data_IF_283901086988
#
_entry.id   IF_283901086988
#
_cell.length_a   1.000
_cell.length_b   1.000
_cell.length_c   1.000
_cell.angle_alpha   90.00
_cell.angle_beta   90.00
_cell.angle_gamma   90.00
#
_symmetry.space_group_name_H-M   'P 1'
#
loop_
_entity.id
_entity.type
_entity.pdbx_description
1 polymer ?
#
# COMPACT_ATOMS: atom_id res chain seq x y z
N UNK A 1 -6.44 -17.58 -14.13
CA UNK A 1 -7.40 -17.60 -12.94
C UNK A 1 -7.30 -15.74 -11.87
N UNK A 2 -6.39 -16.29 -11.18
CA UNK A 2 -6.28 -15.05 -10.22
C UNK A 2 -6.00 -13.49 -10.63
N UNK A 3 -6.16 -13.49 -12.37
CA UNK A 3 -6.44 -11.61 -12.37
C UNK A 3 -7.63 -11.30 -12.37
N UNK A 4 -8.97 -11.86 -12.62
CA UNK A 4 -10.27 -10.94 -12.62
C UNK A 4 -10.45 -11.57 -10.91
N UNK A 5 -10.83 -12.00 -11.09
CA UNK A 5 -10.41 -12.06 -8.62
C UNK A 5 -9.88 -10.69 -8.65
N UNK A 6 -8.34 -10.62 -8.70
CA UNK A 6 -7.16 -9.18 -8.61
C UNK A 6 -8.29 -7.97 -8.80
N UNK A 7 -8.93 -8.30 -10.23
CA UNK A 7 -9.75 -7.21 -10.65
C UNK A 7 -10.80 -6.96 -9.36
N UNK A 8 -11.37 -7.74 -8.99
CA UNK A 8 -12.59 -7.61 -8.53
C UNK A 8 -12.37 -6.77 -7.08
N UNK A 9 -11.21 -7.67 -6.35
CA UNK A 9 -10.59 -7.13 -4.94
C UNK A 9 -10.16 -5.86 -4.97
N UNK A 10 -9.79 -5.38 -5.93
CA UNK A 10 -8.86 -4.34 -6.43
C UNK A 10 -9.68 -3.51 -6.35
N UNK A 11 -10.87 -3.10 -7.30
CA UNK A 11 -12.35 -2.24 -7.24
C UNK A 11 -13.07 -2.03 -5.75
N UNK A 12 -12.75 -3.14 -4.90
CA UNK A 12 -13.62 -3.39 -3.60
C UNK A 12 -12.59 -2.52 -2.75
N UNK A 13 -11.20 -2.87 -2.58
CA UNK A 13 -10.48 -1.84 -1.79
C UNK A 13 -9.96 -0.80 -2.16
N UNK A 14 -9.81 -0.12 -3.60
CA UNK A 14 -9.57 1.03 -4.07
C UNK A 14 -10.06 1.80 -2.85
N UNK A 15 -11.23 2.07 -2.95
CA UNK A 15 -12.32 3.33 -2.07
C UNK A 15 -10.98 3.44 -0.87
N UNK A 16 -9.83 3.04 -0.07
CA UNK A 16 -9.03 2.99 0.82
C UNK A 16 -8.01 3.68 0.81
N UNK A 17 -7.75 4.07 -0.67
CA UNK A 17 -6.51 4.58 -0.89
C UNK A 17 -7.02 6.07 -0.34
N UNK A 18 -8.11 6.67 -0.06
CA UNK A 18 -8.42 7.70 0.69
C UNK A 18 -7.98 8.06 2.18
N UNK A 19 -7.59 6.68 2.41
CA UNK A 19 -6.78 6.66 4.27
C UNK A 19 -5.19 7.15 3.78
N UNK A 20 -5.00 7.46 2.46
CA UNK A 20 -3.35 7.84 2.07
C UNK A 20 -3.61 9.62 2.20
N UNK A 21 -2.86 10.00 3.35
CA UNK A 21 -2.69 11.22 4.01
C UNK A 21 -1.72 12.56 3.28
N UNK A 22 -0.42 11.85 3.32
CA UNK A 22 0.61 12.20 3.04
C UNK A 22 0.85 12.27 1.46
N UNK A 23 0.13 12.01 0.68
CA UNK A 23 0.44 12.54 -0.28
C UNK A 23 0.36 13.94 -1.21
N UNK A 24 1.56 14.16 -1.86
CA UNK A 24 2.00 15.51 -2.24
C UNK A 24 1.17 14.97 -4.34
N UNK A 25 -0.07 15.92 -4.60
CA UNK A 25 -0.55 15.64 -6.32
C UNK A 25 0.40 16.42 -7.27
N UNK A 26 1.15 17.28 -6.97
CA UNK A 26 2.34 17.43 -7.84
C UNK A 26 3.48 18.37 -7.16
N UNK A 27 4.35 18.46 -8.23
CA UNK A 27 5.29 19.63 -8.03
C UNK A 27 5.39 20.97 -7.38
N UNK A 28 4.23 21.33 -7.68
CA UNK A 28 4.23 22.84 -7.40
C UNK A 28 3.27 23.06 -6.09
N UNK A 29 2.61 21.90 -5.56
CA UNK A 29 1.84 21.74 -4.23
C UNK A 29 3.31 21.63 -3.35
N UNK A 30 3.95 20.78 -3.90
CA UNK A 30 5.72 20.68 -2.97
C UNK A 30 6.52 21.76 -2.97
N UNK A 31 6.69 22.51 -4.23
CA UNK A 31 7.53 24.00 -3.89
C UNK A 31 6.28 24.85 -2.88
N UNK A 32 5.21 24.96 -2.89
CA UNK A 32 4.94 25.69 -1.98
C UNK A 32 4.72 25.15 -0.50
N UNK A 33 4.64 24.19 -0.38
CA UNK A 33 5.10 23.63 0.94
C UNK A 33 6.43 23.73 1.35
N UNK A 34 7.64 23.86 0.68
CA UNK A 34 8.98 23.95 1.16
C UNK A 34 9.08 25.62 1.11
N UNK A 35 8.57 26.68 0.38
CA UNK A 35 8.95 27.59 0.42
C UNK A 35 8.55 28.13 1.67
N UNK A 36 7.56 27.44 2.79
CA UNK A 36 6.79 27.74 3.89
C UNK A 36 7.10 27.30 5.10
N UNK A 37 8.47 26.44 4.75
CA UNK A 37 8.90 25.75 5.97
C UNK A 37 10.41 26.66 6.56
N UNK A 38 10.31 27.15 7.05
CA UNK A 38 11.53 27.82 8.24
C UNK A 38 12.43 26.57 8.82
N UNK A 39 13.33 26.19 8.82
CA UNK A 39 14.70 25.16 9.49
C UNK A 39 15.37 25.71 10.12
N UNK A 40 15.13 25.71 11.59
CA UNK A 40 16.28 26.20 12.62
C UNK A 40 17.66 25.52 12.57
N UNK A 41 18.76 26.35 13.41
CA UNK A 41 19.88 25.63 13.71
C UNK A 41 20.12 24.41 14.02
N UNK A 42 19.29 23.83 14.57
CA UNK A 42 19.47 22.73 15.25
C UNK A 42 18.30 21.23 14.12
N UNK A 43 17.87 21.86 13.38
CA UNK A 43 16.83 20.76 12.60
C UNK A 43 17.37 20.75 11.23
N UNK A 44 17.32 19.17 10.87
CA UNK A 44 17.34 18.74 9.19
C UNK A 44 16.69 18.29 8.63
N UNK A 45 16.70 18.10 7.03
CA UNK A 45 16.05 17.52 6.14
C UNK A 45 16.86 16.45 6.00
N UNK A 46 15.95 15.48 5.57
CA UNK A 46 16.25 13.83 5.70
C UNK A 46 15.24 13.20 4.18
N UNK A 47 15.72 13.42 3.21
CA UNK A 47 14.85 12.33 2.21
C UNK A 47 15.05 10.82 1.97
N UNK A 48 14.23 10.03 2.29
CA UNK A 48 14.18 8.48 2.17
C UNK A 48 13.39 7.94 0.65
N UNK A 49 14.73 7.14 0.18
CA UNK A 49 14.23 6.73 -0.87
C UNK A 49 13.86 5.18 -0.95
N UNK A 50 12.60 4.78 -1.23
CA UNK A 50 11.85 3.44 -1.29
C UNK A 50 12.20 2.34 -2.30
N UNK A 51 13.58 1.85 -2.14
CA UNK A 51 13.74 0.47 -2.97
C UNK A 51 12.59 -0.46 -3.25
N UNK A 52 12.52 -0.68 -4.57
CA UNK A 52 11.81 -1.72 -4.86
C UNK A 52 10.59 -1.89 -4.28
N UNK A 53 9.47 -0.94 -4.05
CA UNK A 53 8.73 -1.30 -3.27
C UNK A 53 7.34 -2.27 -3.74
N UNK A 54 7.31 -2.36 -4.88
CA UNK A 54 6.64 -3.68 -5.12
C UNK A 54 6.92 -5.23 -5.17
N UNK A 55 7.93 -5.34 -5.18
CA UNK A 55 8.86 -7.00 -4.76
C UNK A 55 9.72 -6.71 -3.26
N UNK A 56 9.42 -6.06 -2.42
CA UNK A 56 9.47 -5.55 -1.22
C UNK A 56 8.62 -5.68 -0.40
N UNK A 57 7.70 -5.91 -0.59
CA UNK A 57 6.44 -5.63 0.69
C UNK A 57 6.15 -7.20 1.34
N UNK A 58 6.18 -7.41 2.21
CA UNK A 58 6.22 -8.79 2.97
C UNK A 58 4.44 -9.00 3.10
N UNK A 59 3.61 -10.09 2.23
CA UNK A 59 2.83 -10.39 2.07
C UNK A 59 1.95 -10.48 3.34
N UNK A 60 2.32 -11.22 4.60
CA UNK A 60 1.19 -11.25 5.31
C UNK A 60 1.41 -10.00 6.13
N UNK A 61 2.42 -9.21 6.39
CA UNK A 61 2.48 -7.89 7.05
C UNK A 61 1.23 -7.18 6.43
N UNK A 62 1.46 -6.92 4.98
CA UNK A 62 0.51 -5.98 3.85
C UNK A 62 -0.83 -6.71 4.03
N UNK A 63 -1.87 -7.78 4.31
CA UNK A 63 -2.28 -8.84 4.43
C UNK A 63 -2.95 -8.40 6.24
N UNK A 64 -2.02 -8.50 6.94
CA UNK A 64 -2.92 -7.61 8.30
C UNK A 64 -3.40 -6.01 8.39
N UNK A 65 -2.22 -5.55 7.58
CA UNK A 65 -2.36 -4.18 7.65
C UNK A 65 -4.17 -3.91 7.00
N UNK A 66 -4.34 -4.62 5.49
CA UNK A 66 -5.30 -4.70 5.28
C UNK A 66 -6.48 -4.96 5.89
N UNK A 67 -6.11 -5.67 6.75
CA UNK A 67 -7.57 -6.37 7.63
C UNK A 67 -7.64 -5.16 8.53
N UNK A 68 -6.87 -4.96 9.72
CA UNK A 68 -6.86 -3.62 10.36
C UNK A 68 -7.77 -2.23 9.71
N UNK A 69 -7.17 -2.17 8.61
CA UNK A 69 -7.92 -0.90 7.28
C UNK A 69 -9.66 -1.44 7.68
N UNK A 70 -9.21 -2.46 6.90
CA UNK A 70 -10.77 -2.81 6.39
C UNK A 70 -11.84 -2.86 8.04
N UNK A 71 -11.27 -3.51 9.07
CA UNK A 71 -12.12 -3.39 10.34
C UNK A 71 -12.66 -2.61 10.89
N UNK A 72 -11.35 -1.66 10.45
CA UNK A 72 -11.64 -0.09 11.32
C UNK A 72 -12.38 0.60 10.50
N UNK A 73 -12.87 0.48 9.17
CA UNK A 73 -13.97 1.13 8.73
C UNK A 73 -15.21 0.84 8.81
N UNK A 74 -15.72 1.23 10.20
CA UNK A 74 -17.16 0.65 10.24
C UNK A 74 -18.51 0.54 9.16
N UNK A 75 -18.50 1.38 7.99
CA UNK A 75 -19.02 1.21 6.63
C UNK A 75 -18.42 0.08 5.70
N UNK A 76 -17.44 -0.25 5.69
CA UNK A 76 -16.73 -1.35 5.01
C UNK A 76 -17.85 -2.93 5.05
N UNK A 77 -18.34 -2.83 5.73
CA UNK A 77 -19.72 -4.09 5.60
C UNK A 77 -20.75 -3.78 5.12
N UNK A 78 -20.82 -1.55 4.21
CA UNK A 78 -21.63 -1.84 3.56
C UNK A 78 -21.83 -1.97 2.02
N UNK A 79 -20.15 -1.41 1.96
CA UNK A 79 -19.90 -2.28 0.40
C UNK A 79 -18.95 -2.98 -0.23
N UNK A 80 -18.97 -4.14 0.41
CA UNK A 80 -18.99 -5.56 -0.01
C UNK A 80 -19.77 -6.40 0.76
N UNK A 81 -20.48 -7.36 -0.33
CA UNK A 81 -21.29 -8.74 -0.08
C UNK A 81 -20.17 -9.69 0.93
N UNK A 82 -19.15 -9.71 0.64
CA UNK A 82 -18.50 -10.49 1.20
C UNK A 82 -18.00 -10.29 2.29
N UNK A 83 -17.92 -11.11 3.46
CA UNK A 83 -17.07 -10.89 4.54
C UNK A 83 -15.61 -10.58 4.76
N UNK A 84 -15.49 -10.06 5.54
CA UNK A 84 -14.21 -9.32 5.62
C UNK A 84 -12.83 -10.61 5.53
N UNK A 85 -13.15 -11.20 5.86
CA UNK A 85 -12.12 -12.70 6.06
C UNK A 85 -12.29 -12.76 4.75
N UNK A 86 -13.39 -13.61 3.82
CA UNK A 86 -13.10 -13.57 2.61
C UNK A 86 -12.37 -13.04 1.56
N UNK A 87 -12.38 -11.40 1.56
CA UNK A 87 -11.84 -10.19 1.34
C UNK A 87 -10.49 -10.51 1.55
N UNK A 88 -9.62 -10.81 2.76
CA UNK A 88 -8.69 -11.02 2.82
C UNK A 88 -8.43 -12.06 2.44
N UNK A 89 -8.85 -13.66 2.41
CA UNK A 89 -8.48 -14.86 1.84
C UNK A 89 -8.47 -14.78 0.35
N UNK A 90 -9.68 -13.83 -0.23
CA UNK A 90 -9.17 -13.72 -1.62
C UNK A 90 -7.99 -12.74 -1.71
N UNK A 91 -7.62 -11.36 -0.96
CA UNK A 91 -6.34 -11.33 -1.58
C UNK A 91 -5.26 -11.66 -1.42
N UNK A 92 -5.14 -12.47 -0.31
CA UNK A 92 -4.14 -13.72 0.24
C UNK A 92 -3.79 -14.35 -1.35
N UNK A 93 -5.06 -15.36 -1.75
CA UNK A 93 -4.53 -15.57 -3.45
C UNK A 93 -4.20 -15.20 -4.04
N UNK A 94 -4.52 -13.93 -4.72
CA UNK A 94 -4.30 -13.07 -5.08
C UNK A 94 -2.25 -12.85 -5.32
N UNK A 95 -2.15 -12.39 -4.14
CA UNK A 95 -0.57 -12.14 -3.89
C UNK A 95 0.21 -13.94 -4.06
N UNK A 96 -0.15 -14.27 -3.63
CA UNK A 96 0.40 -15.56 -3.31
C UNK A 96 0.24 -16.71 -5.10
N UNK A 97 -0.61 -16.31 -5.79
CA UNK A 97 -0.48 -16.99 -7.11
C UNK A 97 -0.14 -16.58 -8.20
N UNK A 98 1.15 -15.85 -8.05
CA UNK A 98 1.72 -15.44 -9.04
C UNK A 98 3.03 -16.30 -9.53
N UNK A 99 2.58 -16.11 -10.59
CA UNK A 99 3.66 -17.44 -11.65
C UNK A 99 4.11 -16.95 -12.76
N UNK A 100 5.53 -16.79 -12.56
CA UNK A 100 6.20 -16.41 -14.03
C UNK A 100 7.07 -17.50 -14.88
N UNK A 101 7.47 -17.25 -15.61
CA UNK A 101 7.98 -17.86 -17.35
C UNK A 101 10.00 -17.47 -17.33
N UNK A 102 10.52 -17.90 -16.54
CA UNK A 102 12.04 -17.36 -16.76
C UNK A 102 12.80 -18.47 -17.42
N UNK A 103 13.48 -18.72 -18.75
CA UNK A 103 14.51 -19.22 -19.59
C UNK A 103 13.75 -20.55 -19.30
N UNK A 104 12.43 -20.96 -19.99
CA UNK A 104 11.31 -22.23 -20.01
C UNK A 104 11.16 -22.79 -18.77
N UNK A 105 11.61 -22.40 -17.12
CA UNK A 105 11.01 -22.64 -16.17
C UNK A 105 9.96 -21.75 -15.70
N UNK A 106 9.24 -22.74 -15.78
CA UNK A 106 7.81 -22.09 -14.29
C UNK A 106 8.37 -22.24 -12.84
N UNK A 107 8.04 -20.78 -12.71
CA UNK A 107 8.04 -20.65 -11.18
C UNK A 107 7.43 -19.98 -10.38
N UNK A 108 7.01 -19.98 -9.19
CA UNK A 108 6.28 -19.06 -8.31
C UNK A 108 6.41 -18.29 -7.52
N UNK A 109 6.36 -17.13 -7.17
CA UNK A 109 6.48 -15.37 -6.30
C UNK A 109 5.97 -16.00 -4.88
N UNK A 110 7.07 -16.57 -4.16
CA UNK A 110 7.28 -17.00 -2.71
C UNK A 110 6.39 -15.36 -1.75
N UNK A 111 7.39 -14.64 -2.07
CA UNK A 111 7.53 -13.53 -1.37
C UNK A 111 6.84 -12.17 -1.96
N UNK A 112 6.79 -10.76 -1.89
CA UNK A 112 6.26 -9.81 -2.93
C UNK A 112 4.79 -10.33 -3.79
N UNK A 113 4.60 -9.05 -4.29
CA UNK A 113 3.38 -8.81 -5.00
C UNK A 113 3.65 -8.83 -6.53
N UNK A 114 2.73 -9.60 -7.34
CA UNK A 114 3.04 -9.25 -8.89
C UNK A 114 2.58 -8.04 -9.71
N UNK A 115 4.31 -7.13 -10.52
CA UNK A 115 3.74 -6.50 -10.87
C UNK A 115 2.70 -5.87 -11.47
N UNK A 116 2.67 -7.09 -12.38
CA UNK A 116 1.03 -6.62 -13.24
C UNK A 116 0.01 -7.61 -12.67
N UNK A 117 -0.27 -7.21 -11.19
CA UNK A 117 -0.96 -7.38 -10.51
C UNK A 117 -2.50 -6.01 -10.18
N UNK A 118 -3.45 -6.54 -10.62
CA UNK A 118 -4.46 -4.76 -10.26
C UNK A 118 -4.30 -4.29 -8.57
N UNK A 119 -4.09 -5.54 -7.79
CA UNK A 119 -4.28 -5.26 -6.38
C UNK A 119 -2.83 -4.78 -6.16
N UNK A 120 -1.54 -4.45 -6.65
CA UNK A 120 -0.54 -4.40 -6.22
C UNK A 120 -0.35 -3.30 -6.05
N UNK A 121 -0.15 -1.97 -7.05
CA UNK A 121 -0.28 -0.48 -6.22
C UNK A 121 -1.56 0.01 -5.11
N UNK A 122 -2.70 -0.64 -4.85
CA UNK A 122 -3.27 -0.56 -4.03
C UNK A 122 -2.60 -1.39 -2.57
N UNK A 123 -1.90 -2.47 -2.65
CA UNK A 123 -1.16 -3.18 -1.42
C UNK A 123 -0.28 -2.54 -0.87
N UNK A 124 0.60 -2.26 -2.62
CA UNK A 124 2.20 -0.91 -2.07
C UNK A 124 1.44 0.18 -0.94
N UNK A 125 0.82 0.84 -1.75
CA UNK A 125 0.16 1.93 -1.21
C UNK A 125 0.08 2.32 0.04
N UNK A 126 -1.43 0.98 0.79
CA UNK A 126 -1.87 1.06 1.63
C UNK A 126 -0.91 0.57 2.80
N UNK A 127 0.56 -0.47 2.95
CA UNK A 127 1.85 -0.88 3.43
C UNK A 127 2.68 0.75 3.58
N UNK A 128 2.33 1.08 2.42
CA UNK A 128 3.73 2.52 2.28
C UNK A 128 2.64 3.62 3.94
N UNK A 129 1.60 3.86 3.60
CA UNK A 129 0.75 5.00 4.66
C UNK A 129 0.52 4.12 5.64
N UNK A 130 0.43 3.12 5.79
CA UNK A 130 1.00 2.49 7.86
C UNK A 130 1.98 2.67 8.21
N UNK A 131 3.41 2.15 7.18
CA UNK A 131 4.75 2.74 7.40
C UNK A 131 5.04 3.96 8.18
N UNK A 132 4.40 4.73 6.97
CA UNK A 132 4.30 6.67 7.55
C UNK A 132 3.67 7.04 8.58
N UNK A 133 2.74 6.39 8.91
CA UNK A 133 1.79 6.61 9.69
C UNK A 133 2.67 6.11 11.08
N UNK A 134 3.27 5.12 11.33
CA UNK A 134 4.17 4.67 12.53
C UNK A 134 5.01 5.67 12.93
N UNK A 135 5.61 5.71 11.21
CA UNK A 135 6.63 6.91 11.68
C UNK A 135 6.86 8.58 12.03
N UNK A 136 5.87 8.66 11.36
CA UNK A 136 5.62 10.19 11.77
C UNK A 136 4.97 10.14 13.55
N UNK A 137 4.12 9.04 14.03
CA UNK A 137 4.01 8.56 15.67
C UNK A 137 5.18 8.53 16.43
N UNK A 138 6.31 8.16 15.65
CA UNK A 138 7.52 7.89 16.47
C UNK A 138 8.95 9.52 16.43
N UNK A 139 8.41 10.65 15.56
CA UNK A 139 9.52 11.50 14.92
C UNK A 139 8.69 12.59 15.19
N UNK A 140 7.62 12.75 15.17
CA UNK A 140 6.58 13.88 14.97
C UNK A 140 7.68 15.58 14.12
N UNK A 141 7.41 14.83 12.92
CA UNK A 141 8.54 15.90 12.11
C UNK A 141 7.34 16.99 11.85
N UNK A 142 7.88 18.21 11.50
CA UNK A 142 7.36 19.82 11.27
C UNK A 142 6.52 19.64 10.30
N UNK A 143 6.90 18.66 8.68
CA UNK A 143 6.57 18.02 7.80
C UNK A 143 6.86 16.69 7.58
N UNK A 144 5.78 16.55 6.84
CA UNK A 144 6.02 14.92 6.47
C UNK A 144 5.11 14.76 5.06
#
# INVERSE_FOLDING_TARGET
MAYNLAKYIARRIKPYDKLINHEIKNSMEFKDIIDNIDIEEDEIVVNFDVSSLITNVPVNRALDIIYDCLESDSESNLRCQLDLYEVTKCLELCLRSTLFIFRGGLYRQEEDVAMDSPVSPIVANLFMHSLESSAVARSSPKVW
#
